data_IF_809644844510
#
_entry.id   IF_809644844510
#
_cell.length_a   1.000
_cell.length_b   1.000
_cell.length_c   1.000
_cell.angle_alpha   90.00
_cell.angle_beta   90.00
_cell.angle_gamma   90.00
#
_symmetry.space_group_name_H-M   'P 1'
#
loop_
_entity.id
_entity.type
_entity.pdbx_description
1 polymer ?
#
# COMPACT_ATOMS: atom_id res chain seq x y z
N UNK A 1 15.89 -3.93 0.25
CA UNK A 1 16.30 -2.65 -0.64
C UNK A 1 16.00 -1.26 0.06
N UNK A 2 16.82 -0.45 -0.32
CA UNK A 2 17.77 0.71 0.45
C UNK A 2 16.13 1.76 -0.36
N UNK A 3 16.43 3.40 -0.20
CA UNK A 3 15.81 4.58 -0.26
C UNK A 3 16.15 4.50 -2.04
N UNK A 4 16.83 4.99 -1.65
CA UNK A 4 18.03 5.16 -3.31
C UNK A 4 17.69 3.96 -4.61
N UNK A 5 18.03 2.57 -3.98
CA UNK A 5 17.60 1.64 -4.59
C UNK A 5 16.54 1.80 -5.46
N UNK A 6 15.21 2.20 -4.33
CA UNK A 6 13.89 2.14 -5.14
C UNK A 6 13.57 3.41 -5.62
N UNK A 7 14.59 4.19 -5.67
CA UNK A 7 14.48 5.54 -6.64
C UNK A 7 14.60 5.78 -7.66
N UNK A 8 15.74 4.95 -8.20
CA UNK A 8 16.78 4.63 -9.33
C UNK A 8 15.75 3.00 -10.02
N UNK A 9 14.93 2.26 -9.32
CA UNK A 9 13.90 1.38 -9.69
C UNK A 9 12.66 2.24 -10.41
N UNK A 10 12.03 3.05 -9.57
CA UNK A 10 11.17 3.84 -9.81
C UNK A 10 11.57 4.79 -11.33
N UNK A 11 12.61 5.13 -11.37
CA UNK A 11 12.85 6.04 -12.75
C UNK A 11 13.07 4.90 -13.98
N UNK A 12 13.36 4.02 -13.53
CA UNK A 12 13.92 2.98 -15.03
C UNK A 12 12.29 2.13 -15.39
N UNK A 13 11.75 1.95 -13.98
CA UNK A 13 10.21 1.41 -14.32
C UNK A 13 9.43 2.15 -14.96
N UNK A 14 9.79 3.52 -14.75
CA UNK A 14 8.81 4.55 -15.97
C UNK A 14 9.19 4.71 -17.48
N UNK A 15 10.24 4.57 -17.76
CA UNK A 15 10.59 4.34 -19.20
C UNK A 15 10.39 2.93 -19.94
N UNK A 16 10.35 1.88 -19.46
CA UNK A 16 10.50 0.26 -19.56
C UNK A 16 9.72 -0.80 -18.65
N UNK A 17 9.53 -1.61 -19.63
CA UNK A 17 9.18 -2.76 -18.83
C UNK A 17 10.13 -3.35 -17.86
N UNK A 18 10.54 -3.99 -16.88
CA UNK A 18 11.20 -3.77 -16.30
C UNK A 18 10.91 -5.87 -15.14
N UNK A 19 11.95 -6.77 -15.41
CA UNK A 19 11.80 -8.02 -14.13
C UNK A 19 11.73 -7.53 -12.96
N UNK A 20 10.96 -7.75 -12.06
CA UNK A 20 10.61 -7.97 -10.71
C UNK A 20 11.90 -8.34 -10.47
N UNK A 21 12.87 -7.59 -9.64
CA UNK A 21 14.13 -7.79 -8.74
C UNK A 21 13.62 -9.50 -7.36
N UNK A 22 12.69 -9.05 -7.17
CA UNK A 22 11.79 -9.78 -5.79
C UNK A 22 10.68 -10.52 -6.39
N UNK A 23 10.49 -11.01 -7.49
CA UNK A 23 9.91 -11.53 -8.21
C UNK A 23 8.24 -11.02 -8.91
N UNK A 24 7.80 -10.34 -7.61
CA UNK A 24 7.11 -9.19 -8.18
C UNK A 24 7.24 -8.01 -7.87
N UNK A 25 6.91 -6.68 -8.49
CA UNK A 25 6.77 -5.77 -8.13
C UNK A 25 5.47 -4.76 -7.34
N UNK A 26 5.75 -5.56 -6.10
CA UNK A 26 4.76 -4.94 -5.21
C UNK A 26 5.74 -4.87 -3.73
N UNK A 27 5.62 -3.62 -3.26
CA UNK A 27 6.42 -2.43 -2.71
C UNK A 27 5.58 -2.11 -1.26
N UNK A 28 6.33 -2.43 0.05
CA UNK A 28 5.96 -1.54 0.73
C UNK A 28 7.19 -0.05 1.30
N UNK A 29 6.36 0.68 1.29
CA UNK A 29 6.58 2.19 1.42
C UNK A 29 6.11 2.60 2.88
N UNK A 30 7.37 2.64 3.88
CA UNK A 30 6.78 3.48 5.08
C UNK A 30 7.93 4.76 5.51
N UNK A 31 6.42 5.68 5.12
CA UNK A 31 7.15 7.31 4.54
C UNK A 31 5.85 8.04 4.15
N UNK A 32 5.89 9.08 4.29
CA UNK A 32 4.85 9.89 3.82
C UNK A 32 4.33 9.65 2.14
N UNK A 33 3.17 9.70 1.69
CA UNK A 33 2.57 9.70 0.34
C UNK A 33 3.29 10.60 0.04
N UNK A 34 3.25 12.02 -0.02
CA UNK A 34 3.20 13.28 -0.28
C UNK A 34 4.83 12.85 -0.96
N UNK A 35 5.66 12.05 -0.48
CA UNK A 35 7.44 12.28 -0.64
C UNK A 35 7.13 11.54 -1.88
N UNK A 36 6.81 10.34 -1.56
CA UNK A 36 6.62 9.61 -2.73
C UNK A 36 5.69 9.89 -4.28
N UNK A 37 4.76 10.64 -3.81
CA UNK A 37 4.06 11.21 -5.06
C UNK A 37 5.36 12.54 -5.43
N UNK A 38 6.44 13.02 -5.18
CA UNK A 38 6.90 14.03 -5.68
C UNK A 38 8.16 13.07 -6.44
N UNK A 39 8.72 12.16 -6.26
CA UNK A 39 9.79 11.00 -7.02
C UNK A 39 8.75 10.10 -7.66
N UNK A 40 8.13 9.86 -7.85
CA UNK A 40 7.05 8.71 -8.94
C UNK A 40 6.46 9.81 -9.97
N UNK A 41 7.00 9.35 -11.10
CA UNK A 41 7.09 9.94 -12.31
C UNK A 41 5.27 10.07 -12.84
N UNK A 42 4.54 11.31 -12.63
CA UNK A 42 3.20 11.60 -12.84
C UNK A 42 2.64 10.80 -13.88
N UNK A 43 2.88 10.81 -15.22
CA UNK A 43 2.68 10.20 -16.49
C UNK A 43 2.86 8.57 -16.35
N UNK A 44 2.82 7.89 -15.55
CA UNK A 44 2.42 6.49 -14.76
C UNK A 44 1.97 6.71 -13.41
N UNK A 45 1.58 7.49 -12.66
CA UNK A 45 1.12 7.30 -11.17
C UNK A 45 -0.26 6.69 -11.29
N UNK A 46 -0.54 6.00 -10.46
CA UNK A 46 -2.19 5.91 -10.04
C UNK A 46 -2.58 6.04 -9.03
N UNK A 47 -3.37 7.01 -8.30
CA UNK A 47 -3.62 6.58 -6.75
C UNK A 47 -4.99 5.64 -6.27
N UNK A 48 -4.75 5.20 -5.23
CA UNK A 48 -6.06 4.33 -5.09
C UNK A 48 -5.53 4.50 -3.25
N UNK A 49 -6.50 5.66 -2.75
CA UNK A 49 -7.06 5.53 -1.65
C UNK A 49 -8.22 4.58 -0.86
N UNK A 50 -7.79 3.72 0.14
CA UNK A 50 -8.93 2.67 0.15
C UNK A 50 -9.56 3.28 1.24
N UNK A 51 -9.63 4.29 1.79
CA UNK A 51 -11.11 5.32 2.66
C UNK A 51 -11.92 5.91 1.91
N UNK A 52 -11.22 6.19 0.74
CA UNK A 52 -11.70 6.75 -0.26
C UNK A 52 -12.78 5.79 -0.92
N UNK A 53 -12.34 4.51 -1.19
CA UNK A 53 -12.86 3.54 -2.11
C UNK A 53 -13.65 3.12 -0.96
N UNK A 54 -13.98 3.01 0.48
CA UNK A 54 -15.02 2.50 1.81
C UNK A 54 -15.76 3.74 1.45
N UNK A 55 -15.88 4.47 1.71
CA UNK A 55 -16.60 5.90 1.59
C UNK A 55 -17.25 5.51 0.39
N UNK A 56 -17.39 5.19 -0.48
CA UNK A 56 -18.23 4.94 -2.18
C UNK A 56 -18.94 3.96 -1.61
N UNK A 57 -18.96 2.76 -1.10
CA UNK A 57 -20.17 1.70 -0.40
C UNK A 57 -21.60 1.88 -0.16
N UNK A 58 -22.06 1.12 -0.53
CA UNK A 58 -23.88 1.53 -0.27
C UNK A 58 -23.69 1.34 1.15
N UNK A 59 -23.30 0.61 1.70
CA UNK A 59 -23.73 0.20 3.35
C UNK A 59 -22.73 0.16 3.92
N UNK A 60 -22.55 0.21 5.28
CA UNK A 60 -22.02 -0.18 6.38
C UNK A 60 -21.81 -1.79 6.49
N UNK A 61 -20.82 -2.50 6.46
CA UNK A 61 -20.50 -3.59 7.10
C UNK A 61 -20.97 -3.81 8.31
N UNK A 62 -21.71 -4.87 8.62
CA UNK A 62 -22.25 -5.36 10.07
C UNK A 62 -21.24 -5.93 10.60
N UNK A 63 -20.50 -6.96 9.72
CA UNK A 63 -18.80 -7.40 10.66
C UNK A 63 -17.88 -7.37 10.01
N UNK A 64 -17.01 -7.94 10.58
CA UNK A 64 -15.32 -7.86 10.14
C UNK A 64 -15.08 -8.61 9.24
N UNK A 65 -16.28 -9.63 8.59
CA UNK A 65 -15.73 -10.72 8.10
C UNK A 65 -16.74 -10.01 6.38
N UNK A 66 -17.81 -9.26 6.77
CA UNK A 66 -18.26 -8.67 5.58
C UNK A 66 -17.79 -7.37 5.44
N UNK A 67 -17.04 -6.87 6.22
CA UNK A 67 -16.39 -5.90 5.68
C UNK A 67 -14.87 -6.47 4.56
N UNK A 68 -14.28 -7.36 5.60
CA UNK A 68 -13.04 -7.72 4.52
C UNK A 68 -13.44 -8.79 3.12
N UNK A 69 -14.85 -9.04 2.67
CA UNK A 69 -14.72 -10.35 1.65
C UNK A 69 -15.30 -8.39 0.95
N UNK A 70 -16.36 -7.16 1.52
CA UNK A 70 -16.60 -6.66 0.32
C UNK A 70 -15.57 -5.32 0.55
N UNK A 71 -14.57 -5.09 1.20
CA UNK A 71 -12.92 -4.83 0.65
C UNK A 71 -12.45 -6.03 -0.50
N UNK A 72 -12.40 -6.42 -0.68
CA UNK A 72 -11.62 -7.48 -1.37
C UNK A 72 -12.16 -7.51 -2.70
N UNK A 73 -13.25 -7.67 -2.70
CA UNK A 73 -14.33 -7.82 -3.85
C UNK A 73 -14.22 -6.45 -4.48
N UNK A 74 -14.39 -5.21 -4.28
CA UNK A 74 -14.24 -4.04 -4.72
C UNK A 74 -12.68 -3.73 -5.19
N UNK A 75 -11.87 -4.10 -4.47
CA UNK A 75 -10.27 -3.81 -4.51
C UNK A 75 -10.12 -4.77 -5.99
N UNK A 76 -11.02 -6.10 -5.99
CA UNK A 76 -10.50 -6.93 -7.36
C UNK A 76 -11.14 -6.08 -8.36
N UNK A 77 -12.18 -5.53 -8.27
CA UNK A 77 -13.22 -4.70 -9.36
C UNK A 77 -12.45 -3.50 -9.68
N UNK A 78 -11.78 -2.81 -8.82
CA UNK A 78 -10.63 -1.50 -9.47
C UNK A 78 -9.57 -1.97 -9.71
N UNK A 79 -9.01 -3.07 -9.30
CA UNK A 79 -7.74 -3.45 -10.09
C UNK A 79 -7.80 -4.07 -11.57
N UNK A 80 -9.09 -4.58 -11.87
CA UNK A 80 -9.25 -5.38 -13.13
C UNK A 80 -8.65 -4.91 -14.58
N UNK A 81 -8.54 -3.88 -14.43
CA UNK A 81 -8.10 -3.62 -15.89
C UNK A 81 -7.11 -2.48 -15.87
N UNK A 82 -6.16 -2.90 -14.74
CA UNK A 82 -4.78 -2.15 -14.33
C UNK A 82 -3.71 -2.81 -15.62
N UNK A 83 -4.06 -4.51 -15.68
CA UNK A 83 -3.33 -5.04 -16.59
C UNK A 83 -3.14 -4.57 -18.30
N UNK A 84 -4.31 -4.63 -18.36
CA UNK A 84 -5.14 -4.02 -20.26
C UNK A 84 -4.04 -3.27 -20.49
N UNK A 85 -4.00 -1.97 -19.52
CA UNK A 85 -3.41 -1.00 -20.47
C UNK A 85 -1.54 -0.96 -20.97
N UNK A 86 -1.46 -0.95 -22.13
CA UNK A 86 -0.31 -0.83 -22.90
C UNK A 86 1.18 -0.04 -22.12
N UNK A 87 0.83 0.38 -21.13
CA UNK A 87 1.91 1.64 -20.35
C UNK A 87 2.22 0.92 -19.16
N UNK A 88 2.70 1.42 -18.76
CA UNK A 88 3.94 1.73 -17.59
C UNK A 88 2.71 2.18 -16.40
N UNK A 89 2.88 1.13 -15.10
CA UNK A 89 1.60 2.32 -14.32
C UNK A 89 2.63 1.95 -12.88
N UNK A 90 2.45 2.55 -11.85
CA UNK A 90 2.79 2.65 -10.91
C UNK A 90 1.50 3.05 -9.45
N UNK A 91 0.77 2.15 -8.92
CA UNK A 91 0.15 2.13 -8.60
C UNK A 91 -0.01 2.57 -6.94
N UNK A 92 0.23 3.80 -6.40
CA UNK A 92 0.33 3.69 -4.90
C UNK A 92 -1.11 4.06 -4.22
N UNK A 93 -1.10 3.23 -3.25
CA UNK A 93 -2.26 2.65 -2.27
C UNK A 93 -1.91 3.18 -0.99
N UNK A 94 -2.70 4.11 -0.62
CA UNK A 94 -2.80 4.37 1.15
C UNK A 94 -3.82 4.41 1.55
N UNK A 95 -4.35 4.23 2.70
CA UNK A 95 -5.62 3.88 3.78
C UNK A 95 -5.15 2.37 4.19
N UNK A 96 -4.35 2.01 4.26
CA UNK A 96 -3.79 0.36 4.47
C UNK A 96 -3.73 0.01 5.97
N UNK A 97 -3.90 0.77 6.13
CA UNK A 97 -4.69 0.18 8.21
C UNK A 97 -5.88 -0.78 8.03
N UNK A 98 -6.59 -0.54 6.99
CA UNK A 98 -8.13 -0.75 6.59
C UNK A 98 -7.40 -2.46 6.04
N UNK A 99 -6.34 -2.93 5.13
CA UNK A 99 -5.94 -3.86 5.16
C UNK A 99 -5.72 -4.97 6.48
N UNK A 100 -4.74 -4.08 7.38
CA UNK A 100 -4.03 -4.75 8.49
C UNK A 100 -5.91 -5.00 9.46
N UNK A 101 -6.25 -4.15 9.83
CA UNK A 101 -7.58 -4.51 10.75
C UNK A 101 -8.63 -4.75 10.45
N UNK A 102 -9.19 -5.16 8.87
CA UNK A 102 -9.96 -6.77 8.08
C UNK A 102 -9.11 -7.75 8.14
N UNK A 103 -7.78 -7.69 8.01
CA UNK A 103 -6.67 -9.20 7.74
C UNK A 103 -7.19 -9.38 6.25
N UNK A 104 -7.16 -8.49 5.11
CA UNK A 104 -7.40 -8.29 3.52
C UNK A 104 -6.44 -9.00 2.86
N UNK A 105 -6.59 -9.69 2.43
CA UNK A 105 -5.40 -10.84 2.15
C UNK A 105 -4.78 -9.98 0.66
N UNK A 106 -3.31 -9.80 -0.03
CA UNK A 106 -3.07 -8.59 -0.64
C UNK A 106 -3.14 -9.67 -2.05
N UNK A 107 -3.16 -10.88 -2.06
CA UNK A 107 -3.66 -11.32 -3.43
C UNK A 107 -4.05 -10.46 -4.46
N UNK A 108 -5.56 -9.94 -4.46
CA UNK A 108 -5.58 -8.68 -5.75
C UNK A 108 -3.97 -8.32 -5.82
N UNK A 109 -3.60 -7.50 -5.21
CA UNK A 109 -2.00 -7.04 -5.88
C UNK A 109 -1.15 -7.26 -5.95
N UNK A 110 -1.08 -8.84 -5.37
CA UNK A 110 -0.05 -9.62 -6.41
C UNK A 110 -0.19 -10.04 -7.90
N UNK A 111 -1.70 -10.80 -7.75
CA UNK A 111 -2.35 -10.70 -9.42
C UNK A 111 -2.13 -9.61 -10.45
N UNK A 112 -2.31 -7.98 -9.62
CA UNK A 112 -1.74 -7.43 -11.44
C UNK A 112 -0.46 -6.80 -11.04
N UNK A 113 0.55 -7.14 -9.77
CA UNK A 113 2.03 -6.79 -10.14
C UNK A 113 2.91 -7.32 -11.18
N UNK A 114 3.43 -6.97 -11.98
CA UNK A 114 4.04 -7.31 -13.15
C UNK A 114 4.77 -6.71 -13.98
N UNK A 115 5.46 -6.56 -14.95
CA UNK A 115 6.72 -6.11 -15.60
C UNK A 115 6.30 -4.63 -16.34
N UNK A 116 4.68 -4.19 -16.10
CA UNK A 116 4.05 -3.35 -16.63
C UNK A 116 3.10 -2.51 -15.14
N UNK A 117 3.25 -2.89 -13.92
CA UNK A 117 2.45 -2.43 -12.69
C UNK A 117 3.20 -2.86 -11.61
N UNK A 118 3.80 -1.88 -11.10
CA UNK A 118 4.46 -1.69 -9.93
C UNK A 118 3.38 -0.95 -8.97
N UNK A 119 3.26 -2.32 -8.09
CA UNK A 119 2.19 -1.46 -6.33
C UNK A 119 2.87 -1.21 -5.47
N UNK A 120 2.85 0.14 -4.60
CA UNK A 120 3.71 0.53 -3.92
C UNK A 120 2.30 0.81 -2.73
N UNK A 121 2.53 0.34 -1.50
CA UNK A 121 1.82 0.53 -0.49
C UNK A 121 2.17 1.23 0.69
N UNK A 122 1.24 2.52 0.72
CA UNK A 122 1.77 3.60 1.78
C UNK A 122 1.75 3.32 3.00
N UNK A 123 2.81 3.35 4.17
CA UNK A 123 2.11 3.14 5.63
C UNK A 123 2.78 4.41 5.75
N UNK A 124 1.96 5.47 6.61
CA UNK A 124 2.69 6.75 6.90
C UNK A 124 3.08 6.64 8.48
N UNK A 125 4.28 7.47 8.73
CA UNK A 125 4.71 7.47 10.16
C UNK A 125 3.56 8.13 10.99
N UNK A 126 2.18 8.99 11.10
CA UNK A 126 1.21 9.22 11.48
C UNK A 126 0.20 8.15 11.80
N UNK A 127 0.51 7.03 10.74
CA UNK A 127 -0.73 5.80 11.06
C UNK A 127 0.61 5.02 12.69
N UNK A 128 2.09 4.82 12.45
CA UNK A 128 2.83 3.94 13.21
C UNK A 128 2.94 4.64 14.37
N UNK A 129 3.14 6.07 14.62
CA UNK A 129 3.57 6.61 15.60
C UNK A 129 2.01 7.30 16.11
N UNK A 130 0.36 6.72 16.18
CA UNK A 130 -0.50 7.49 16.41
C UNK A 130 -0.65 7.18 18.43
N UNK A 131 -0.30 8.37 18.92
CA UNK A 131 -0.85 9.00 20.18
C UNK A 131 -2.05 9.24 20.63
N UNK A 132 -2.97 8.59 21.65
CA UNK A 132 -4.10 9.10 21.50
C UNK A 132 -3.39 10.52 22.50
N UNK A 133 -4.34 11.97 22.49
CA UNK A 133 -4.49 12.68 23.16
C UNK A 133 -4.96 12.61 24.34
N UNK A 134 -6.00 11.74 24.15
CA UNK A 134 -6.54 11.61 26.31
C UNK A 134 -5.39 10.34 26.54
N UNK A 135 -5.51 9.66 27.67
CA UNK A 135 -5.51 8.73 28.41
C UNK A 135 -6.51 8.17 27.98
N UNK A 136 -6.12 6.70 27.34
CA UNK A 136 -7.17 5.49 27.14
C UNK A 136 -7.38 4.63 28.59
N UNK A 137 -8.34 4.08 28.91
CA UNK A 137 -8.65 2.86 29.69
C UNK A 137 -7.97 1.86 29.57
N UNK A 138 -7.55 1.58 30.57
CA UNK A 138 -5.89 0.43 30.99
C UNK A 138 -6.45 -1.23 30.32
N UNK A 139 -7.90 -1.16 30.02
CA UNK A 139 -8.36 -2.52 29.19
C UNK A 139 -8.55 -2.00 27.94
N UNK A 140 -7.98 -1.13 27.45
CA UNK A 140 -7.50 -0.89 25.95
C UNK A 140 -6.23 -0.99 25.37
N UNK A 141 -5.80 -1.64 24.35
CA UNK A 141 -4.34 -1.49 24.52
C UNK A 141 -4.76 -1.47 22.45
N UNK A 142 -3.62 -0.12 21.67
CA UNK A 142 -3.49 0.25 20.90
C UNK A 142 -2.07 -0.49 20.56
N UNK A 143 -2.33 -0.80 19.44
CA UNK A 143 -1.43 -1.58 18.76
C UNK A 143 -0.64 -1.05 17.68
N UNK A 144 -0.04 0.50 17.52
CA UNK A 144 0.00 1.09 16.46
C UNK A 144 1.02 0.60 15.18
N UNK A 145 1.77 -0.44 15.65
CA UNK A 145 2.66 -1.59 14.54
C UNK A 145 1.57 -2.07 13.66
N UNK A 146 0.83 -2.37 14.05
CA UNK A 146 0.25 -3.63 12.98
C UNK A 146 -0.35 -3.33 11.91
N UNK A 147 -0.55 -2.27 11.57
CA UNK A 147 -0.50 -1.97 10.30
C UNK A 147 0.89 -2.41 9.03
N UNK A 148 2.05 -1.35 10.01
CA UNK A 148 2.84 -1.82 9.08
C UNK A 148 3.67 -3.19 9.45
N UNK A 149 3.20 -4.04 10.12
CA UNK A 149 3.89 -5.49 10.66
C UNK A 149 3.15 -6.48 9.99
N UNK A 150 2.13 -6.11 10.05
CA UNK A 150 0.90 -7.37 8.44
C UNK A 150 1.24 -7.02 7.25
N UNK A 151 1.68 -5.81 6.75
CA UNK A 151 1.97 -5.63 5.54
C UNK A 151 3.55 -6.15 5.43
N UNK A 152 4.52 -5.85 6.14
CA UNK A 152 5.76 -6.14 5.72
C UNK A 152 5.65 -7.98 6.00
N UNK A 153 4.92 -8.14 6.83
CA UNK A 153 5.23 -10.00 6.68
C UNK A 153 4.75 -10.53 5.64
N UNK A 154 3.49 -9.78 5.04
CA UNK A 154 2.37 -10.00 3.71
C UNK A 154 3.53 -9.72 2.60
N UNK A 155 4.32 -8.45 2.38
CA UNK A 155 5.03 -8.44 1.20
C UNK A 155 6.31 -9.41 1.19
N UNK A 156 7.11 -8.98 2.69
CA UNK A 156 8.20 -9.66 2.82
C UNK A 156 9.21 -8.70 2.98
N UNK A 157 10.11 -8.95 3.94
CA UNK A 157 11.67 -7.80 4.12
C UNK A 157 12.54 -7.08 3.41
N UNK A 158 12.53 -8.19 2.46
CA UNK A 158 13.33 -7.58 1.55
C UNK A 158 12.53 -6.19 0.64
N UNK A 159 11.02 -5.90 0.42
CA UNK A 159 10.55 -5.26 -0.41
C UNK A 159 9.89 -4.13 0.42
N UNK A 160 10.47 -3.74 1.62
CA UNK A 160 9.83 -3.00 2.20
C UNK A 160 11.00 -1.55 2.23
N UNK A 161 10.93 -0.48 1.78
CA UNK A 161 11.46 0.88 1.91
C UNK A 161 11.44 1.56 3.04
N UNK A 162 12.09 1.64 3.83
CA UNK A 162 12.19 2.71 5.25
C UNK A 162 13.00 4.06 4.92
N UNK A 163 11.74 4.82 5.06
CA UNK A 163 12.11 6.48 4.96
C UNK A 163 11.90 7.00 6.22
N UNK A 164 11.68 6.47 7.43
CA UNK A 164 11.68 7.26 8.66
C UNK A 164 13.26 7.10 9.35
N UNK A 165 13.70 6.63 8.84
CA UNK A 165 15.65 6.69 9.62
C UNK A 165 16.24 7.86 8.87
N UNK A 166 16.28 8.68 8.02
CA UNK A 166 16.78 9.89 7.85
C UNK A 166 16.83 11.02 8.36
N UNK A 167 15.94 10.90 9.37
CA UNK A 167 15.53 11.92 9.93
C UNK A 167 15.80 12.53 11.42
N UNK A 168 16.97 11.47 12.03
CA UNK A 168 17.44 11.34 13.28
C UNK A 168 19.23 11.71 13.05
#
# INVERSE_FOLDING_TARGET
>A
MTHDEFLDLLSRFAERPLPALMGRHLYLWHGSAEHLAAVVPGNVARALDLHALVATLPHAPRSTDAARRLLRDTLRSQLADLPTLDCQQVLVVTGNDLLSRYRVPLGSFFEIASEQVMVVLVVSPAETHFRPAEPIPDYVSLDPDAPFDYLRTAVGAEAVINTVEELS
#
